data_IF_355126721463
#
_entry.id   IF_355126721463
#
_cell.length_a   1.000
_cell.length_b   1.000
_cell.length_c   1.000
_cell.angle_alpha   90.00
_cell.angle_beta   90.00
_cell.angle_gamma   90.00
#
_symmetry.space_group_name_H-M   'P 1'
#
loop_
_entity.id
_entity.type
_entity.pdbx_description
1 polymer ?
#
# COMPACT_ATOMS: atom_id res chain seq x y z
N UNK A 1 0.32 -3.89 30.24
CA UNK A 1 0.81 -3.16 28.72
C UNK A 1 0.33 -4.04 28.01
N UNK A 2 0.73 -5.41 27.77
CA UNK A 2 0.43 -6.42 26.62
C UNK A 2 -1.16 -5.85 26.11
N UNK A 3 -1.89 -5.55 26.94
CA UNK A 3 -3.64 -5.01 26.58
C UNK A 3 -3.60 -4.43 25.27
N UNK A 4 -2.58 -2.93 25.70
CA UNK A 4 -2.67 -1.90 24.72
C UNK A 4 -1.68 -1.65 23.57
N UNK A 5 -1.12 -2.77 23.47
CA UNK A 5 0.13 -2.87 22.39
C UNK A 5 -1.03 -3.81 21.58
N UNK A 6 -1.46 -4.88 21.92
CA UNK A 6 -2.43 -5.56 21.08
C UNK A 6 -3.76 -4.53 20.14
N UNK A 7 -4.43 -3.93 21.13
CA UNK A 7 -5.01 -3.29 20.80
C UNK A 7 -4.88 -2.23 19.89
N UNK A 8 -3.43 -1.58 20.18
CA UNK A 8 -2.73 -0.74 18.89
C UNK A 8 -2.43 -1.57 17.63
N UNK A 9 -1.64 -2.51 17.20
CA UNK A 9 -1.67 -3.60 16.55
C UNK A 9 -3.01 -3.81 15.54
N UNK A 10 -3.66 -4.81 16.41
CA UNK A 10 -4.98 -4.32 16.35
C UNK A 10 -5.70 -3.25 15.07
N UNK A 11 -5.73 -2.06 15.16
CA UNK A 11 -6.13 -1.07 14.98
C UNK A 11 -5.67 -0.51 13.66
N UNK A 12 -4.38 -0.37 13.78
CA UNK A 12 -3.07 -0.14 12.84
C UNK A 12 -3.52 -1.05 11.65
N UNK A 13 -3.57 -2.64 11.91
CA UNK A 13 -3.92 -3.75 10.74
C UNK A 13 -5.20 -3.23 10.44
N UNK A 14 -5.80 -3.18 10.97
CA UNK A 14 -7.42 -2.66 10.61
C UNK A 14 -7.52 -1.16 9.63
N UNK A 15 -6.84 -0.43 10.04
CA UNK A 15 -6.76 0.80 9.60
C UNK A 15 -6.05 0.48 8.11
N UNK A 16 -4.70 0.18 7.85
CA UNK A 16 -3.92 -0.39 6.69
C UNK A 16 -5.31 -1.22 5.89
N UNK A 17 -5.94 -2.40 6.27
CA UNK A 17 -7.16 -3.02 5.70
C UNK A 17 -7.99 -2.39 4.57
N UNK A 18 -8.84 -1.44 5.52
CA UNK A 18 -9.78 -0.37 5.30
C UNK A 18 -8.98 0.43 4.47
N UNK A 19 -7.90 1.01 4.32
CA UNK A 19 -7.13 1.74 3.24
C UNK A 19 -6.78 0.86 1.85
N UNK A 20 -6.14 -0.16 2.21
CA UNK A 20 -5.99 -0.98 1.04
C UNK A 20 -7.50 -1.58 0.50
N UNK A 21 -7.94 -1.67 1.33
CA UNK A 21 -9.47 -1.99 0.42
C UNK A 21 -10.18 -0.97 -0.23
N UNK A 22 -10.58 0.49 0.20
CA UNK A 22 -10.95 1.48 -0.40
C UNK A 22 -9.92 1.60 -1.57
N UNK A 23 -8.51 2.19 -1.32
CA UNK A 23 -7.91 2.03 -2.94
C UNK A 23 -8.21 0.79 -3.54
N UNK A 24 -8.59 -0.40 -3.80
CA UNK A 24 -9.05 -1.26 -4.47
C UNK A 24 -10.04 -0.68 -4.88
N UNK A 25 -11.15 -0.05 -4.19
CA UNK A 25 -12.01 0.13 -4.42
C UNK A 25 -12.42 1.16 -5.83
N UNK A 26 -11.24 1.79 -5.41
CA UNK A 26 -11.54 3.08 -6.51
C UNK A 26 -10.55 2.80 -7.80
N UNK A 27 -10.01 1.98 -7.54
CA UNK A 27 -9.04 1.33 -8.78
C UNK A 27 -10.72 0.82 -9.30
N UNK A 28 -11.35 -0.35 -8.98
CA UNK A 28 -12.06 -0.77 -9.66
C UNK A 28 -13.36 0.07 -10.31
N UNK A 29 -13.61 1.10 -9.33
CA UNK A 29 -14.62 1.95 -9.75
C UNK A 29 -14.19 2.66 -10.94
N UNK A 30 -12.92 3.35 -10.85
CA UNK A 30 -12.39 3.74 -12.22
C UNK A 30 -12.44 3.03 -13.77
N UNK A 31 -12.03 1.68 -13.26
CA UNK A 31 -12.36 1.01 -14.23
C UNK A 31 -13.35 0.87 -14.98
N UNK A 32 -14.46 0.34 -13.75
CA UNK A 32 -15.63 0.58 -14.52
C UNK A 32 -16.39 1.82 -15.12
N UNK A 33 -16.36 2.52 -14.47
CA UNK A 33 -16.82 4.12 -15.21
C UNK A 33 -16.14 4.71 -16.42
N UNK A 34 -14.61 4.31 -16.17
CA UNK A 34 -14.05 4.69 -18.03
C UNK A 34 -14.31 3.34 -18.79
N UNK A 35 -14.24 2.22 -18.57
CA UNK A 35 -13.94 1.07 -19.28
C UNK A 35 -12.48 1.27 -19.95
N UNK A 36 -11.46 1.99 -19.18
CA UNK A 36 -10.03 2.37 -19.44
C UNK A 36 -9.08 2.23 -18.03
N UNK A 37 -8.05 1.61 -18.57
CA UNK A 37 -6.63 1.55 -17.08
C UNK A 37 -6.13 2.84 -17.24
N UNK A 38 -6.62 4.01 -18.13
CA UNK A 38 -5.82 5.06 -17.96
C UNK A 38 -6.30 5.72 -16.56
N UNK A 39 -5.57 6.77 -16.18
CA UNK A 39 -6.23 7.67 -14.60
C UNK A 39 -6.35 6.74 -13.53
N UNK A 40 -5.79 5.23 -13.54
CA UNK A 40 -6.17 4.99 -12.17
C UNK A 40 -4.84 5.32 -10.66
N UNK A 41 -3.53 5.70 -11.05
CA UNK A 41 -3.01 6.23 -10.63
C UNK A 41 -3.47 7.93 -10.00
N UNK A 42 -4.37 8.24 -11.22
CA UNK A 42 -4.55 9.78 -10.57
C UNK A 42 -5.54 9.48 -9.55
N UNK A 43 -6.56 8.80 -9.50
CA UNK A 43 -7.53 8.36 -8.83
C UNK A 43 -7.08 7.35 -7.20
N UNK A 44 -6.36 6.63 -7.43
CA UNK A 44 -5.87 5.76 -6.49
C UNK A 44 -4.20 5.95 -5.72
N UNK A 45 -3.48 6.92 -6.64
CA UNK A 45 -2.06 6.45 -6.92
C UNK A 45 -1.32 7.46 -4.91
N UNK A 46 -2.30 8.69 -5.10
CA UNK A 46 -2.15 9.49 -3.64
C UNK A 46 -2.77 8.32 -2.41
N UNK A 47 -3.28 7.92 -2.39
CA UNK A 47 -3.86 6.79 -1.58
C UNK A 47 -2.90 5.95 -1.23
N UNK A 48 -2.86 5.15 -2.65
CA UNK A 48 -1.74 3.77 -2.17
C UNK A 48 -0.02 4.39 -1.31
N UNK A 49 0.10 5.78 -2.04
CA UNK A 49 1.51 6.20 -1.25
C UNK A 49 1.16 6.44 0.12
N UNK A 50 0.44 7.00 0.79
CA UNK A 50 -0.16 7.60 2.01
C UNK A 50 0.09 6.19 2.94
N UNK A 51 -0.46 4.79 2.05
CA UNK A 51 -0.50 3.39 2.67
C UNK A 51 0.56 2.83 2.43
N UNK A 52 1.73 3.11 1.63
CA UNK A 52 3.08 2.63 1.77
C UNK A 52 3.40 3.64 2.56
N UNK A 53 3.79 4.98 3.34
CA UNK A 53 4.32 5.17 4.34
C UNK A 53 3.32 5.31 5.83
N UNK A 54 2.04 4.41 5.22
CA UNK A 54 1.95 4.06 6.98
C UNK A 54 2.39 3.03 7.21
N UNK A 55 2.87 1.89 5.99
CA UNK A 55 2.99 0.59 6.19
C UNK A 55 4.91 0.99 6.86
N UNK A 56 5.58 1.77 6.25
CA UNK A 56 6.82 2.34 7.20
C UNK A 56 6.62 1.92 9.07
N UNK A 57 5.58 2.18 9.27
CA UNK A 57 5.17 1.74 10.75
C UNK A 57 5.81 0.56 11.24
N UNK A 58 5.06 -0.76 9.99
CA UNK A 58 6.18 -2.17 10.72
C UNK A 58 7.51 -2.14 10.77
N UNK A 59 8.22 -1.89 9.98
CA UNK A 59 9.88 -1.56 10.10
C UNK A 59 9.85 -0.64 11.55
N UNK A 60 9.09 0.08 12.10
CA UNK A 60 9.34 1.01 13.12
C UNK A 60 8.92 -0.40 14.18
N UNK A 61 7.69 -1.31 14.41
CA UNK A 61 7.28 -2.34 15.31
C UNK A 61 8.50 -3.30 15.30
N UNK A 62 8.98 -3.47 14.20
CA UNK A 62 10.16 -4.59 14.35
C UNK A 62 11.14 -3.98 14.92
N UNK A 63 11.91 -2.87 14.60
CA UNK A 63 13.15 -2.19 15.34
C UNK A 63 12.67 -1.81 16.77
N UNK A 64 11.36 -1.59 17.09
CA UNK A 64 11.45 -1.34 18.79
C UNK A 64 10.92 -2.81 19.24
N UNK A 65 10.85 -3.97 18.30
CA UNK A 65 10.92 -5.13 19.70
C UNK A 65 9.41 -5.60 19.33
N UNK A 66 8.42 -4.43 19.32
CA UNK A 66 6.76 -5.00 19.09
C UNK A 66 6.75 -6.31 18.57
N UNK A 67 6.90 -6.52 17.52
CA UNK A 67 6.71 -8.01 16.67
C UNK A 67 8.03 -8.52 16.83
N UNK A 68 8.02 -9.90 17.11
CA UNK A 68 8.94 -11.27 16.79
C UNK A 68 9.81 -11.50 15.91
N UNK A 69 8.86 -11.25 14.61
CA UNK A 69 9.92 -11.15 13.20
C UNK A 69 11.10 -10.41 13.03
N UNK A 70 11.00 -9.67 13.58
CA UNK A 70 12.54 -8.27 13.51
C UNK A 70 11.92 -7.54 12.15
N UNK A 71 13.26 -6.60 12.55
CA UNK A 71 12.98 -5.75 11.76
C UNK A 71 13.44 -5.47 9.62
N UNK A 72 14.12 -6.74 9.90
CA UNK A 72 14.69 -6.51 8.21
C UNK A 72 13.70 -7.25 7.08
N UNK A 73 13.03 -8.43 7.13
CA UNK A 73 11.61 -8.50 6.69
C UNK A 73 10.47 -7.29 6.39
N UNK A 74 10.11 -6.36 7.12
CA UNK A 74 9.21 -5.50 6.13
C UNK A 74 10.13 -4.30 5.86
N UNK A 75 11.40 -4.13 6.50
CA UNK A 75 12.15 -3.01 5.49
C UNK A 75 12.33 -3.58 4.04
N UNK A 76 12.45 -4.61 3.69
CA UNK A 76 12.90 -5.17 2.71
C UNK A 76 11.67 -5.02 1.69
N UNK A 77 10.45 -5.60 1.97
CA UNK A 77 9.52 -5.30 1.75
C UNK A 77 9.19 -4.29 1.08
N UNK A 78 8.91 -2.85 2.27
CA UNK A 78 8.58 -2.43 2.30
C UNK A 78 9.42 -0.94 0.97
N UNK A 79 11.03 -1.20 1.27
CA UNK A 79 11.76 -0.40 0.72
C UNK A 79 11.28 -0.99 -1.57
N UNK A 80 11.27 -2.15 -1.38
CA UNK A 80 10.55 -2.88 -2.86
C UNK A 80 9.93 -2.12 -3.65
N UNK A 81 8.54 -2.02 -2.43
CA UNK A 81 7.53 -1.49 -2.98
C UNK A 81 7.61 0.13 -2.98
N UNK A 82 8.47 0.82 -2.16
CA UNK A 82 7.81 2.44 -2.20
C UNK A 82 8.92 3.10 -3.53
N UNK A 83 10.35 1.77 -3.80
CA UNK A 83 11.33 2.27 -4.90
C UNK A 83 10.70 2.32 -5.96
N UNK A 84 9.54 0.66 -6.80
CA UNK A 84 8.78 1.23 -7.37
C UNK A 84 8.05 2.29 -7.71
N UNK A 85 7.41 2.57 -6.39
CA UNK A 85 5.88 3.83 -6.72
C UNK A 85 6.86 4.85 -6.80
N UNK A 86 8.01 5.45 -5.47
CA UNK A 86 7.94 6.80 -5.52
C UNK A 86 9.33 7.00 -6.86
N UNK A 87 10.31 6.42 -7.23
CA UNK A 87 11.68 5.94 -8.16
C UNK A 87 10.89 5.91 -9.43
N UNK A 88 9.85 5.15 -9.87
CA UNK A 88 9.47 4.69 -11.20
C UNK A 88 8.32 5.26 -11.72
N UNK A 89 6.81 5.23 -10.75
CA UNK A 89 5.99 5.04 -11.22
C UNK A 89 5.57 7.07 -11.45
N UNK A 90 6.27 7.50 -9.61
CA UNK A 90 5.88 9.04 -9.67
C UNK A 90 6.58 9.72 -10.78
N UNK A 91 8.18 9.78 -11.23
CA UNK A 91 8.42 9.87 -11.86
C UNK A 91 8.48 10.11 -13.18
N UNK A 92 7.72 8.98 -14.24
CA UNK A 92 7.34 9.04 -15.49
C UNK A 92 6.13 9.06 -15.43
N UNK A 93 5.34 10.23 -16.22
CA UNK A 93 4.06 10.52 -16.36
C UNK A 93 3.15 9.40 -17.47
N UNK A 94 4.04 8.75 -18.45
CA UNK A 94 4.10 7.64 -19.05
C UNK A 94 3.43 7.00 -18.71
N UNK A 95 4.25 5.83 -17.36
CA UNK A 95 3.86 4.46 -16.72
C UNK A 95 2.52 4.93 -15.84
N UNK A 96 2.22 5.97 -15.73
CA UNK A 96 1.19 6.09 -14.63
C UNK A 96 -0.16 5.37 -15.39
N UNK A 97 -0.50 5.71 -17.01
CA UNK A 97 -1.23 5.79 -17.54
C UNK A 97 -1.15 4.49 -18.41
N UNK A 98 0.08 4.00 -18.02
CA UNK A 98 0.27 2.30 -18.55
C UNK A 98 -0.72 1.25 -17.52
N UNK A 99 -1.13 0.09 -18.96
CA UNK A 99 -1.34 -0.93 -17.88
C UNK A 99 -0.86 -1.83 -16.85
N UNK A 100 0.56 -1.50 -16.95
CA UNK A 100 1.39 -2.19 -15.67
C UNK A 100 0.98 -1.62 -14.18
N UNK A 101 0.51 -0.30 -14.22
CA UNK A 101 0.29 0.09 -12.95
C UNK A 101 -0.85 -0.07 -12.20
N UNK A 102 -2.04 -0.17 -12.94
CA UNK A 102 -3.35 -0.92 -13.09
C UNK A 102 -2.81 -2.27 -12.65
N UNK A 103 -2.37 -3.23 -13.16
CA UNK A 103 -2.34 -4.64 -12.44
C UNK A 103 -0.92 -4.73 -11.14
N UNK A 104 -0.38 -3.59 -11.17
CA UNK A 104 0.59 -3.36 -10.04
C UNK A 104 -0.21 -3.07 -8.68
N UNK A 105 -0.90 -1.72 -8.93
CA UNK A 105 -1.96 -2.15 -7.66
C UNK A 105 -2.95 -2.18 -7.25
N UNK A 106 -3.78 -3.39 -8.55
CA UNK A 106 -5.05 -4.07 -8.10
C UNK A 106 -3.98 -5.28 -6.98
N UNK A 107 -2.87 -5.79 -7.99
CA UNK A 107 -2.51 -7.08 -6.84
C UNK A 107 -1.69 -6.75 -5.86
N UNK A 108 -1.46 -5.51 -5.42
CA UNK A 108 -0.67 -4.80 -4.00
C UNK A 108 -2.06 -4.86 -3.56
N UNK A 109 -3.01 -4.60 -3.79
CA UNK A 109 -4.44 -4.16 -2.79
C UNK A 109 -5.19 -5.36 -2.56
N UNK A 110 -4.99 -6.70 -3.65
CA UNK A 110 -5.41 -7.79 -3.17
C UNK A 110 -4.66 -8.51 -1.76
N UNK A 111 -3.13 -8.61 -2.39
CA UNK A 111 -2.17 -9.00 -1.21
C UNK A 111 -2.06 -8.26 0.36
N UNK A 112 -2.59 -7.13 0.33
CA UNK A 112 -3.21 -6.18 1.49
C UNK A 112 -4.15 -6.51 2.43
N UNK A 113 -5.28 -7.11 1.50
CA UNK A 113 -6.96 -7.55 1.93
C UNK A 113 -6.91 -8.70 2.21
N UNK A 114 -5.67 -9.49 1.86
CA UNK A 114 -5.90 -11.21 1.92
C UNK A 114 -5.22 -11.54 3.42
#
# INVERSE_FOLDING_TARGET
MAKLQTLYLFSYNFLQFLGWTLALFRILSNFISTNSVTGVYASAGELICLLQCCAFLEVIHGAIGIVPTGVVLPLMQWSGRTHFLLAIVRQIVELQESPSVFITFSAWSLSEVS
#
